data_IF_637271975444
#
_entry.id   IF_637271975444
#
_cell.length_a   1.000
_cell.length_b   1.000
_cell.length_c   1.000
_cell.angle_alpha   90.00
_cell.angle_beta   90.00
_cell.angle_gamma   90.00
#
_symmetry.space_group_name_H-M   'P 1'
#
loop_
_entity.id
_entity.type
_entity.pdbx_description
1 polymer ?
#
# COMPACT_ATOMS: atom_id res chain seq x y z
N UNK A 1 -16.67 21.79 50.53
CA UNK A 1 -15.31 21.81 49.88
C UNK A 1 -15.36 20.61 48.89
N UNK A 2 -15.80 20.96 47.83
CA UNK A 2 -15.60 20.27 46.68
C UNK A 2 -15.45 20.77 44.98
N UNK A 3 -14.29 21.16 45.29
CA UNK A 3 -13.55 21.44 43.66
C UNK A 3 -13.36 20.60 42.73
N UNK A 4 -14.64 20.47 41.92
CA UNK A 4 -14.79 20.01 40.83
C UNK A 4 -13.60 19.82 39.70
N UNK A 5 -12.85 19.16 39.28
CA UNK A 5 -11.96 18.92 38.49
C UNK A 5 -12.50 19.45 37.06
N UNK A 6 -11.42 20.10 36.07
CA UNK A 6 -11.64 20.83 35.26
C UNK A 6 -11.85 19.45 34.19
N UNK A 7 -12.63 19.33 33.22
CA UNK A 7 -12.99 18.34 32.42
C UNK A 7 -11.93 18.57 31.36
N UNK A 8 -10.67 17.85 30.86
CA UNK A 8 -10.35 17.55 29.72
C UNK A 8 -10.61 17.45 28.50
N UNK A 9 -10.74 18.35 28.12
CA UNK A 9 -11.14 18.24 26.52
C UNK A 9 -10.38 18.10 25.87
N UNK A 10 -10.35 16.58 25.55
CA UNK A 10 -9.72 15.94 24.53
C UNK A 10 -9.81 16.66 23.33
N UNK A 11 -9.55 17.92 22.79
CA UNK A 11 -9.28 17.97 21.96
C UNK A 11 -9.13 17.23 20.56
N UNK A 12 -9.80 16.63 19.97
CA UNK A 12 -9.78 15.79 19.30
C UNK A 12 -8.58 16.03 18.14
N UNK A 13 -7.27 15.90 17.50
CA UNK A 13 -6.64 16.48 16.99
C UNK A 13 -7.39 16.23 15.52
N UNK A 14 -7.33 18.18 14.70
CA UNK A 14 -7.49 17.85 14.30
C UNK A 14 -7.13 17.69 12.89
N UNK A 15 -7.13 16.11 12.62
CA UNK A 15 -6.24 15.47 11.48
C UNK A 15 -6.91 16.28 10.14
N UNK A 16 -6.13 16.93 9.54
CA UNK A 16 -6.83 17.48 8.17
C UNK A 16 -7.02 16.61 7.80
N UNK A 17 -8.15 15.90 7.67
CA UNK A 17 -8.53 14.66 6.48
C UNK A 17 -9.04 15.59 5.52
N UNK A 18 -8.01 15.18 4.24
CA UNK A 18 -8.56 16.14 3.03
C UNK A 18 -9.74 15.17 2.87
N UNK A 19 -11.01 15.67 3.14
CA UNK A 19 -12.23 15.69 2.97
C UNK A 19 -12.55 15.94 0.93
N UNK A 20 -12.61 13.87 1.00
CA UNK A 20 -12.75 13.78 -0.71
C UNK A 20 -14.06 14.43 -1.03
N UNK A 21 -14.15 15.13 -2.14
CA UNK A 21 -15.31 15.48 -3.01
C UNK A 21 -16.24 14.37 -2.53
N UNK A 22 -17.50 15.30 -2.75
CA UNK A 22 -18.80 14.07 -2.36
C UNK A 22 -18.89 13.29 -3.75
N UNK A 23 -18.47 13.63 -4.74
CA UNK A 23 -18.52 12.84 -6.05
C UNK A 23 -17.45 11.66 -6.29
N UNK A 24 -16.01 12.37 -5.54
CA UNK A 24 -14.84 11.20 -5.19
C UNK A 24 -15.30 9.82 -4.22
N UNK A 25 -16.30 9.79 -3.87
CA UNK A 25 -16.45 8.77 -2.77
C UNK A 25 -16.22 7.38 -2.82
N UNK A 26 -16.22 6.53 -2.73
CA UNK A 26 -16.26 5.32 -3.08
C UNK A 26 -17.57 4.52 -2.99
N UNK A 27 -17.81 4.03 -4.87
CA UNK A 27 -18.83 3.58 -4.90
C UNK A 27 -19.21 2.18 -4.43
N UNK A 28 -20.10 2.08 -3.81
CA UNK A 28 -21.03 1.24 -3.18
C UNK A 28 -21.91 0.32 -4.20
N UNK A 29 -21.98 -0.76 -3.96
CA UNK A 29 -23.52 -2.10 -4.39
C UNK A 29 -24.71 -1.85 -3.39
N UNK A 30 -25.75 -2.35 -3.91
CA UNK A 30 -26.95 -2.25 -3.39
C UNK A 30 -26.74 -2.62 -1.83
N UNK A 31 -25.76 -3.59 -0.83
CA UNK A 31 -25.52 -4.00 0.46
C UNK A 31 -24.80 -3.22 0.82
N UNK A 32 -24.29 -1.55 0.41
CA UNK A 32 -23.51 -0.80 1.17
C UNK A 32 -21.93 -1.31 1.29
N UNK A 33 -21.44 -2.49 0.51
CA UNK A 33 -19.90 -2.73 0.46
C UNK A 33 -19.32 -2.35 -0.68
N UNK A 34 -18.43 -1.48 -0.94
CA UNK A 34 -17.37 -0.54 -2.15
C UNK A 34 -17.50 -1.68 -3.20
N UNK A 35 -17.44 -1.20 -4.26
CA UNK A 35 -16.95 -1.85 -5.61
C UNK A 35 -15.41 -1.73 -5.21
N UNK A 36 -14.75 -3.00 -5.79
CA UNK A 36 -13.36 -3.42 -5.72
C UNK A 36 -13.34 -4.07 -7.05
N UNK A 37 -11.88 -3.36 -8.03
CA UNK A 37 -11.43 -3.86 -8.77
C UNK A 37 -10.52 -5.01 -8.69
N UNK A 38 -10.53 -5.67 -9.73
CA UNK A 38 -9.44 -6.79 -9.84
C UNK A 38 -7.72 -6.66 -10.49
N UNK A 39 -7.05 -6.90 -10.00
CA UNK A 39 -5.75 -6.03 -9.57
C UNK A 39 -5.00 -7.32 -10.55
N UNK A 40 -3.87 -7.01 -11.22
CA UNK A 40 -2.81 -8.00 -11.46
C UNK A 40 -1.62 -8.05 -10.11
N UNK A 41 -1.66 -7.51 -9.43
CA UNK A 41 -0.33 -7.38 -8.25
C UNK A 41 -0.82 -7.97 -7.21
N UNK A 42 0.18 -8.44 -6.64
CA UNK A 42 0.13 -8.35 -4.68
C UNK A 42 0.97 -7.73 -3.98
N UNK A 43 0.46 -7.71 -2.88
CA UNK A 43 1.65 -7.27 -1.62
C UNK A 43 3.36 -7.76 -1.46
N UNK A 44 4.36 -7.23 -1.29
CA UNK A 44 5.38 -8.10 -1.53
C UNK A 44 6.04 -8.13 -2.91
N UNK A 45 5.27 -8.00 -4.18
CA UNK A 45 6.12 -8.54 -6.05
C UNK A 45 6.47 -6.91 -5.85
N UNK A 46 8.03 -7.35 -6.45
CA UNK A 46 9.01 -6.48 -7.47
C UNK A 46 8.26 -6.03 -8.68
N UNK A 47 7.99 -4.68 -8.81
CA UNK A 47 7.35 -4.14 -9.61
C UNK A 47 8.50 -3.36 -10.70
N UNK A 48 8.35 -2.44 -11.77
CA UNK A 48 9.20 -1.84 -12.54
C UNK A 48 7.65 -0.52 -12.59
N UNK A 49 8.22 0.84 -12.98
CA UNK A 49 7.20 1.65 -13.32
C UNK A 49 7.17 2.02 -14.82
N UNK A 50 6.22 1.93 -15.33
CA UNK A 50 6.48 1.65 -16.78
C UNK A 50 6.31 3.33 -17.04
N UNK A 51 5.18 3.93 -16.79
CA UNK A 51 4.54 5.72 -16.79
C UNK A 51 4.46 6.56 -15.29
N UNK A 52 4.29 7.86 -15.66
CA UNK A 52 4.38 8.90 -14.84
C UNK A 52 6.10 9.02 -14.32
N UNK A 53 6.26 10.34 -13.58
CA UNK A 53 7.21 11.09 -13.44
C UNK A 53 8.37 10.05 -12.67
N UNK A 54 8.33 9.08 -12.30
CA UNK A 54 9.14 7.83 -11.46
C UNK A 54 9.31 7.04 -12.09
N UNK A 55 9.25 6.65 -14.14
CA UNK A 55 9.75 5.86 -15.03
C UNK A 55 10.72 5.56 -15.04
N UNK A 56 10.66 4.04 -15.07
CA UNK A 56 12.15 2.90 -14.96
C UNK A 56 12.37 2.37 -13.52
N UNK A 57 11.97 3.11 -12.60
CA UNK A 57 12.47 2.64 -11.00
C UNK A 57 12.08 1.55 -10.70
N UNK A 58 12.18 0.61 -10.43
CA UNK A 58 11.75 -0.59 -9.62
C UNK A 58 11.79 -0.52 -7.86
N UNK A 59 10.63 -1.22 -7.67
CA UNK A 59 10.50 -1.19 -5.85
C UNK A 59 9.83 -2.74 -5.79
N UNK A 60 9.29 -2.93 -4.35
CA UNK A 60 8.36 -3.63 -4.28
C UNK A 60 7.17 -2.73 -3.53
N UNK A 61 6.00 -3.66 -3.23
CA UNK A 61 4.59 -3.38 -2.96
C UNK A 61 4.45 -3.22 -1.57
N UNK A 62 4.47 -2.20 -1.20
CA UNK A 62 3.92 -2.32 0.45
C UNK A 62 2.42 -2.59 0.82
N UNK A 63 1.45 -1.40 -0.05
CA UNK A 63 0.04 -1.22 0.56
C UNK A 63 -0.48 -1.61 -1.22
N UNK A 64 -1.76 -1.73 -1.15
CA UNK A 64 -2.70 -1.89 -2.38
C UNK A 64 -4.44 -1.29 -1.63
N UNK A 65 -4.73 -0.27 -2.73
CA UNK A 65 -5.88 0.10 -2.52
C UNK A 65 -6.67 -0.48 -3.62
N UNK A 66 -7.68 -1.85 -3.60
CA UNK A 66 -8.63 -2.46 -4.53
C UNK A 66 -9.42 -1.41 -5.17
N UNK A 67 -10.29 -0.40 -3.90
CA UNK A 67 -11.15 0.50 -4.68
C UNK A 67 -11.12 1.43 -5.74
N UNK A 68 -9.97 1.96 -6.13
CA UNK A 68 -9.11 2.94 -6.56
C UNK A 68 -8.13 2.43 -8.03
N UNK A 69 -8.04 1.13 -7.47
CA UNK A 69 -7.11 0.56 -8.36
C UNK A 69 -5.44 0.72 -8.16
N UNK A 70 -4.98 1.79 -7.24
CA UNK A 70 -3.93 2.33 -6.98
C UNK A 70 -2.76 1.29 -6.19
N UNK A 71 -1.62 1.59 -6.05
CA UNK A 71 -0.12 0.88 -5.00
C UNK A 71 0.36 1.52 -4.79
N UNK A 72 0.96 1.05 -3.18
CA UNK A 72 2.28 2.34 -3.04
C UNK A 72 3.31 1.08 -3.27
N UNK A 73 4.47 2.19 -3.62
CA UNK A 73 5.76 1.54 -3.58
C UNK A 73 6.65 2.02 -3.00
N UNK A 74 7.83 0.95 -2.28
CA UNK A 74 8.42 1.47 -1.42
C UNK A 74 9.46 2.40 -2.37
N UNK A 75 9.58 3.55 -1.54
CA UNK A 75 11.02 4.29 -2.11
C UNK A 75 10.48 5.54 -3.56
N UNK A 76 9.40 4.82 -3.88
CA UNK A 76 8.91 5.55 -5.45
C UNK A 76 8.03 6.67 -4.81
N UNK A 77 8.21 7.63 -5.76
CA UNK A 77 6.50 8.64 -5.80
C UNK A 77 6.59 9.29 -4.27
N UNK A 78 7.42 9.86 -3.53
CA UNK A 78 7.67 10.67 -2.17
C UNK A 78 7.48 11.93 -2.77
N UNK A 79 6.38 12.07 -1.29
CA UNK A 79 5.84 13.54 -1.10
C UNK A 79 6.20 14.08 -0.02
N UNK A 80 6.54 15.26 0.12
CA UNK A 80 6.77 15.80 0.96
C UNK A 80 5.86 16.51 2.59
N UNK A 81 5.62 15.94 3.02
CA UNK A 81 4.29 16.19 4.20
C UNK A 81 4.94 16.76 5.32
N UNK A 82 4.10 18.64 5.81
CA UNK A 82 4.21 18.57 6.61
C UNK A 82 3.34 18.73 7.76
N UNK A 83 3.74 17.84 8.80
CA UNK A 83 2.82 17.44 10.20
C UNK A 83 3.24 18.48 11.37
N UNK A 84 1.96 18.84 11.88
CA UNK A 84 1.80 19.48 12.86
C UNK A 84 2.11 19.13 14.02
N UNK A 85 2.53 19.35 15.04
CA UNK A 85 2.64 18.56 16.17
C UNK A 85 1.31 18.82 16.77
N UNK A 86 1.16 16.84 17.70
CA UNK A 86 -0.35 16.67 18.53
C UNK A 86 0.10 16.72 19.58
N UNK A 87 1.23 16.97 20.37
CA UNK A 87 1.64 17.04 21.71
C UNK A 87 1.84 18.78 21.97
N UNK A 88 1.79 18.91 23.05
CA UNK A 88 2.16 20.52 23.48
C UNK A 88 3.73 19.97 23.80
N UNK A 89 4.77 20.69 23.19
CA UNK A 89 6.25 20.45 23.52
C UNK A 89 6.99 20.00 22.32
N UNK A 90 5.88 19.08 21.72
CA UNK A 90 6.89 18.54 20.66
C UNK A 90 7.48 19.33 19.28
N UNK A 91 8.02 19.47 18.18
CA UNK A 91 8.22 19.99 17.03
C UNK A 91 7.49 19.97 15.69
N UNK A 92 6.95 20.76 15.15
CA UNK A 92 6.96 20.14 13.96
C UNK A 92 7.99 19.69 12.94
N UNK A 93 7.28 18.40 12.56
CA UNK A 93 8.20 17.40 11.20
C UNK A 93 8.21 17.89 10.17
N UNK A 94 8.95 17.39 9.01
CA UNK A 94 9.03 17.34 8.21
C UNK A 94 8.93 16.03 7.38
N UNK A 95 8.40 15.47 6.67
CA UNK A 95 8.14 13.74 6.75
C UNK A 95 7.70 13.79 5.09
N UNK A 96 8.86 12.59 4.64
CA UNK A 96 8.78 12.02 3.26
C UNK A 96 7.71 10.91 3.06
N UNK A 97 6.57 10.84 2.24
CA UNK A 97 5.70 9.93 2.51
C UNK A 97 5.80 9.22 1.17
N UNK A 98 5.53 8.10 1.07
CA UNK A 98 5.02 7.52 -0.32
C UNK A 98 3.85 7.91 -1.00
N UNK A 99 3.66 8.45 -2.32
CA UNK A 99 2.44 8.47 -2.71
C UNK A 99 1.61 6.82 -3.47
N UNK A 100 0.82 6.95 -3.39
CA UNK A 100 0.14 6.10 -4.45
C UNK A 100 0.23 6.38 -6.02
N UNK A 101 0.71 5.09 -6.55
CA UNK A 101 0.46 5.03 -8.34
C UNK A 101 -0.82 4.21 -8.61
N UNK A 102 -1.13 4.23 -9.92
CA UNK A 102 -2.14 3.91 -10.40
C UNK A 102 -1.45 2.48 -11.04
N UNK A 103 -2.48 1.38 -10.69
CA UNK A 103 -1.46 -0.01 -11.05
C UNK A 103 -1.25 -0.07 -12.32
N UNK A 104 -2.16 0.34 -13.16
CA UNK A 104 -1.62 0.34 -14.93
C UNK A 104 -0.27 0.46 -14.72
N UNK A 105 0.21 1.55 -14.40
CA UNK A 105 1.60 2.29 -14.57
C UNK A 105 2.68 1.37 -13.82
N UNK A 106 2.72 -0.08 -13.66
CA UNK A 106 3.58 -0.84 -13.00
C UNK A 106 3.21 -2.34 -13.58
N UNK A 107 4.55 -2.87 -13.60
CA UNK A 107 4.56 -4.41 -14.55
C UNK A 107 5.43 -4.96 -13.41
N UNK A 108 5.99 -6.21 -13.34
CA UNK A 108 5.85 -7.08 -12.50
C UNK A 108 7.49 -7.27 -13.05
N UNK A 109 8.54 -7.31 -12.29
CA UNK A 109 9.96 -7.25 -12.60
C UNK A 109 10.71 -8.65 -12.07
N UNK A 110 11.41 -9.13 -12.84
CA UNK A 110 12.13 -10.31 -12.43
C UNK A 110 12.95 -9.61 -11.98
N UNK A 111 13.86 -10.04 -10.44
CA UNK A 111 15.17 -9.99 -10.14
C UNK A 111 16.42 -10.61 -11.09
N UNK A 112 15.70 -11.90 -11.20
CA UNK A 112 16.75 -13.20 -11.94
C UNK A 112 17.85 -12.34 -13.32
N UNK A 113 16.41 -11.95 -14.15
CA UNK A 113 16.61 -11.74 -15.53
C UNK A 113 16.66 -10.43 -15.86
N UNK A 114 16.54 -9.47 -14.65
CA UNK A 114 16.33 -7.57 -14.82
C UNK A 114 15.56 -7.69 -16.26
N UNK A 115 14.19 -8.09 -15.97
CA UNK A 115 12.99 -7.70 -17.19
C UNK A 115 11.83 -8.09 -16.44
N UNK A 116 11.08 -7.09 -17.20
CA UNK A 116 9.71 -6.45 -16.74
C UNK A 116 8.94 -7.14 -18.12
N UNK A 117 7.85 -7.77 -17.03
CA UNK A 117 6.99 -8.49 -18.16
C UNK A 117 5.45 -8.37 -17.81
N UNK A 118 4.92 -8.99 -18.65
CA UNK A 118 2.98 -9.20 -18.47
C UNK A 118 2.90 -10.32 -17.35
N UNK A 119 1.59 -10.55 -17.17
CA UNK A 119 1.78 -12.10 -16.25
C UNK A 119 0.81 -12.66 -16.83
N UNK A 120 0.58 -14.19 -17.21
CA UNK A 120 0.18 -15.25 -17.15
C UNK A 120 -0.40 -15.60 -16.12
N UNK A 121 -1.21 -17.13 -16.43
CA UNK A 121 -1.75 -17.79 -15.75
C UNK A 121 -1.53 -19.52 -15.75
N UNK A 122 -0.82 -20.45 -14.99
CA UNK A 122 -0.58 -21.34 -15.24
C UNK A 122 -1.12 -22.53 -13.97
N UNK A 123 -1.53 -23.83 -14.56
CA UNK A 123 -1.85 -24.62 -13.06
C UNK A 123 -0.73 -25.56 -13.06
N UNK A 124 -0.05 -25.83 -11.98
CA UNK A 124 0.69 -26.33 -11.12
C UNK A 124 0.22 -27.78 -11.59
N UNK A 125 1.29 -29.12 -11.56
CA UNK A 125 0.79 -30.71 -11.62
C UNK A 125 0.17 -30.88 -9.91
N UNK A 126 0.75 -30.38 -8.82
CA UNK A 126 -0.64 -30.14 -7.68
C UNK A 126 -1.47 -29.35 -7.53
N UNK A 127 -2.40 -28.90 -8.66
CA UNK A 127 -3.82 -28.88 -9.38
C UNK A 127 -3.64 -26.64 -8.21
N UNK A 128 -2.78 -26.31 -8.35
CA UNK A 128 -2.58 -25.25 -7.79
C UNK A 128 -2.59 -24.15 -8.87
N UNK A 129 -3.18 -22.76 -9.31
CA UNK A 129 -3.18 -21.89 -9.93
C UNK A 129 -2.37 -20.93 -9.58
N UNK A 130 -0.78 -20.59 -10.29
CA UNK A 130 -0.07 -19.31 -9.87
C UNK A 130 -0.37 -18.51 -11.28
N UNK A 131 0.56 -17.61 -10.64
CA UNK A 131 1.03 -17.02 -11.49
C UNK A 131 2.19 -16.91 -11.94
N UNK A 132 2.87 -16.22 -13.76
CA UNK A 132 3.46 -16.37 -14.00
C UNK A 132 3.90 -15.33 -14.91
N UNK A 133 5.63 -14.78 -15.17
CA UNK A 133 6.05 -13.89 -16.38
C UNK A 133 5.95 -14.42 -18.01
N UNK A 134 5.10 -13.88 -18.40
CA UNK A 134 4.94 -14.46 -19.80
C UNK A 134 6.59 -14.43 -20.61
N UNK A 135 7.45 -13.62 -20.60
CA UNK A 135 8.52 -13.17 -21.23
C UNK A 135 10.14 -14.61 -20.63
N UNK A 136 10.01 -14.18 -19.23
CA UNK A 136 10.78 -15.13 -18.52
C UNK A 136 10.19 -16.75 -18.44
N UNK A 137 9.13 -17.19 -18.48
CA UNK A 137 8.50 -18.30 -17.52
C UNK A 137 8.26 -18.51 -16.14
N UNK A 138 9.38 -17.37 -15.80
CA UNK A 138 9.14 -17.88 -13.99
C UNK A 138 8.22 -17.35 -13.70
N UNK A 139 8.09 -18.40 -11.91
CA UNK A 139 6.47 -18.38 -11.43
C UNK A 139 6.94 -17.48 -10.32
N UNK A 140 6.03 -16.52 -9.89
CA UNK A 140 5.48 -14.95 -9.20
C UNK A 140 5.18 -15.56 -8.01
N UNK A 141 4.25 -16.54 -7.89
CA UNK A 141 3.33 -16.83 -6.55
C UNK A 141 4.31 -17.89 -5.59
N UNK A 142 4.72 -17.67 -4.74
CA UNK A 142 4.57 -18.58 -3.86
C UNK A 142 4.05 -19.12 -2.24
N UNK A 143 3.60 -20.00 -2.18
CA UNK A 143 2.64 -20.62 -1.05
C UNK A 143 3.22 -19.61 0.61
N UNK A 144 4.47 -20.05 0.30
CA UNK A 144 5.79 -19.65 1.23
C UNK A 144 5.51 -17.78 1.85
N UNK A 145 4.95 -16.90 0.95
CA UNK A 145 5.13 -15.68 0.59
C UNK A 145 3.99 -14.55 1.83
N UNK A 146 3.10 -15.24 1.58
CA UNK A 146 1.82 -14.85 2.05
C UNK A 146 1.92 -15.36 4.22
N UNK A 147 2.56 -16.11 4.03
CA UNK A 147 3.41 -16.48 5.90
C UNK A 147 3.92 -15.26 6.24
N UNK A 148 5.15 -15.94 5.61
CA UNK A 148 6.24 -14.75 5.65
C UNK A 148 5.78 -13.33 5.89
N UNK A 149 4.83 -12.76 4.74
CA UNK A 149 4.43 -11.18 4.61
C UNK A 149 3.65 -10.95 6.42
N UNK A 150 2.60 -12.43 6.28
CA UNK A 150 2.00 -12.00 7.85
C UNK A 150 2.64 -11.90 8.97
N UNK A 151 3.62 -12.44 9.12
CA UNK A 151 4.40 -13.14 10.04
C UNK A 151 5.57 -11.33 10.37
N UNK A 152 5.88 -11.10 9.13
CA UNK A 152 6.49 -9.67 9.58
C UNK A 152 5.61 -8.53 9.66
N UNK A 153 4.20 -8.35 9.22
CA UNK A 153 3.21 -7.45 9.66
C UNK A 153 3.08 -7.39 11.32
N UNK A 154 3.21 -8.72 11.88
CA UNK A 154 2.86 -9.33 13.07
C UNK A 154 4.16 -8.83 14.22
N UNK A 155 5.66 -8.54 13.31
CA UNK A 155 6.25 -8.05 13.87
C UNK A 155 6.66 -6.78 14.11
N UNK A 156 6.27 -5.95 12.88
CA UNK A 156 5.99 -4.85 12.89
C UNK A 156 4.93 -4.10 14.17
N UNK A 157 3.88 -4.75 13.86
CA UNK A 157 2.49 -4.08 14.53
C UNK A 157 3.55 -4.45 16.30
N UNK A 158 3.81 -5.37 16.83
CA UNK A 158 4.10 -6.09 18.28
C UNK A 158 5.37 -4.64 19.15
N UNK A 159 6.40 -4.34 17.70
CA UNK A 159 7.78 -3.33 17.81
C UNK A 159 6.58 -1.81 17.93
N UNK A 160 5.47 -1.68 17.12
CA UNK A 160 4.99 -0.29 16.88
C UNK A 160 4.15 -0.46 18.58
N UNK A 161 3.89 -1.37 19.19
CA UNK A 161 3.08 -1.60 20.76
C UNK A 161 3.73 -1.27 21.59
N UNK A 162 5.25 -1.53 21.77
CA UNK A 162 6.25 -1.65 22.64
C UNK A 162 7.31 -0.20 22.46
N UNK A 163 6.53 0.48 21.85
CA UNK A 163 7.43 2.07 21.40
C UNK A 163 6.34 2.95 21.87
#
# INVERSE_FOLDING_TARGET
MEGRLPANLTAKPCLIVVKLKRWERKECKPNSLPVLHKMHVKVGDTVKVISGHEKGKTGEITKIYKHNSTVIVKDINLKTKHMKSREEGEPGQIIKVEGAIHSSNVMLYSKEKDVASRVGHKILENGQRVRYLIKTGEIVDNVENWKKLKEEKRKTEVAATSA
#
